data_IF_552547362991
#
_entry.id   IF_552547362991
#
_cell.length_a   1.000
_cell.length_b   1.000
_cell.length_c   1.000
_cell.angle_alpha   90.00
_cell.angle_beta   90.00
_cell.angle_gamma   90.00
#
_symmetry.space_group_name_H-M   'P 1'
#
loop_
_entity.id
_entity.type
_entity.pdbx_description
1 polymer ?
#
# COMPACT_ATOMS: atom_id res chain seq x y z
N UNK A 1 -7.80 27.66 7.26
CA UNK A 1 -8.69 26.52 7.35
C UNK A 1 -7.68 25.38 8.18
N UNK A 2 -7.87 25.41 9.01
CA UNK A 2 -6.48 24.24 9.88
C UNK A 2 -7.93 23.46 10.14
N UNK A 3 -7.72 22.34 9.48
CA UNK A 3 -8.52 20.84 9.64
C UNK A 3 -7.68 19.74 9.93
N UNK A 4 -7.90 19.37 10.89
CA UNK A 4 -7.26 17.75 11.35
C UNK A 4 -6.15 17.42 11.09
N UNK A 5 -4.76 17.75 11.78
CA UNK A 5 -3.59 16.20 11.75
C UNK A 5 -4.38 15.02 11.96
N UNK A 6 -5.12 14.81 10.78
CA UNK A 6 -5.36 12.95 10.70
C UNK A 6 -4.33 12.57 9.87
N UNK A 7 -3.28 12.73 9.67
CA UNK A 7 -2.01 12.31 9.40
C UNK A 7 -2.17 10.52 8.67
N UNK A 8 -2.82 10.21 7.34
CA UNK A 8 -2.64 8.17 7.00
C UNK A 8 -1.50 8.03 7.58
N UNK A 9 -2.19 6.40 8.22
CA UNK A 9 -1.16 5.66 8.81
C UNK A 9 -0.97 4.62 8.48
N UNK A 10 0.14 3.66 8.33
CA UNK A 10 0.42 2.50 7.68
C UNK A 10 -1.25 1.52 8.59
N UNK A 11 -0.69 1.56 9.93
CA UNK A 11 -1.72 0.44 10.37
C UNK A 11 -3.26 0.22 10.32
N UNK A 12 -3.45 1.95 10.25
CA UNK A 12 -5.36 2.15 10.23
C UNK A 12 -5.82 2.29 9.02
N UNK A 13 -4.87 2.82 7.94
CA UNK A 13 -5.83 3.22 6.49
C UNK A 13 -4.67 2.54 5.20
N UNK A 14 -3.54 1.99 5.25
CA UNK A 14 -3.05 1.18 4.53
C UNK A 14 -3.12 -0.53 4.37
N UNK A 15 -2.85 -1.33 5.66
CA UNK A 15 -2.46 -2.46 6.02
C UNK A 15 -3.79 -2.80 5.29
N UNK A 16 -5.21 -2.11 6.23
CA UNK A 16 -6.60 -3.22 6.26
C UNK A 16 -7.01 -3.38 4.08
N UNK A 17 -6.59 -2.22 3.71
CA UNK A 17 -6.72 -2.47 2.17
C UNK A 17 -6.34 -4.23 1.47
N UNK A 18 -5.18 -4.50 2.09
CA UNK A 18 -4.48 -5.72 1.81
C UNK A 18 -5.60 -6.61 2.37
N UNK A 19 -6.29 -7.66 1.56
CA UNK A 19 -6.94 -8.82 1.42
C UNK A 19 -5.96 -10.03 1.77
N UNK A 20 -6.50 -10.53 2.90
CA UNK A 20 -5.89 -12.43 3.20
C UNK A 20 -5.14 -12.48 2.11
N UNK A 21 -6.02 -13.15 1.06
CA UNK A 21 -5.30 -13.35 -0.30
C UNK A 21 -4.39 -12.98 -0.49
N UNK A 22 -3.80 -11.37 -0.71
CA UNK A 22 -2.87 -10.62 -0.80
C UNK A 22 -1.16 -10.93 -0.18
N UNK A 23 -1.92 -11.02 1.13
CA UNK A 23 -1.19 -11.00 2.33
C UNK A 23 -0.19 -12.67 1.79
N UNK A 24 -1.18 -13.57 1.75
CA UNK A 24 -0.73 -14.99 1.38
C UNK A 24 -0.01 -15.39 0.53
N UNK A 25 -0.29 -14.24 -0.82
CA UNK A 25 0.47 -15.05 -2.14
C UNK A 25 2.05 -13.85 -1.67
N UNK A 26 1.92 -12.68 -1.47
CA UNK A 26 3.02 -12.04 -1.40
C UNK A 26 4.01 -12.15 -0.42
N UNK A 27 3.86 -12.86 0.84
CA UNK A 27 4.24 -13.23 1.97
C UNK A 27 5.45 -13.99 1.62
N UNK A 28 5.21 -15.21 0.88
CA UNK A 28 6.49 -16.46 -0.02
C UNK A 28 7.22 -15.56 -1.07
N UNK A 29 7.00 -14.54 -1.36
CA UNK A 29 7.61 -13.98 -2.25
C UNK A 29 8.69 -12.81 -1.85
N UNK A 30 8.40 -12.77 -0.55
CA UNK A 30 9.44 -12.30 0.54
C UNK A 30 8.67 -10.39 -0.11
N UNK A 31 7.86 -10.47 0.14
CA UNK A 31 6.91 -9.21 -0.25
C UNK A 31 5.95 -9.15 0.89
N UNK A 32 6.50 -8.86 2.25
CA UNK A 32 5.25 -9.16 3.40
C UNK A 32 4.22 -7.82 3.39
N UNK A 33 3.34 -7.93 2.95
CA UNK A 33 2.39 -6.41 2.83
C UNK A 33 1.83 -6.09 4.32
N UNK A 34 1.52 -6.72 5.05
CA UNK A 34 1.14 -6.26 6.56
C UNK A 34 2.44 -6.18 7.66
N UNK A 35 3.88 -6.34 7.12
CA UNK A 35 4.59 -6.04 7.71
C UNK A 35 5.43 -4.11 7.72
N UNK A 36 5.11 -3.52 8.67
CA UNK A 36 5.22 -1.85 8.48
C UNK A 36 7.19 -1.99 8.10
N UNK A 37 7.78 -2.13 8.93
CA UNK A 37 9.67 -2.42 8.64
C UNK A 37 9.47 -2.11 7.17
N UNK A 38 9.29 -3.78 6.32
CA UNK A 38 9.25 -3.53 4.94
C UNK A 38 8.32 -2.82 4.20
N UNK A 39 7.49 -2.43 4.53
CA UNK A 39 5.91 -0.86 3.82
C UNK A 39 6.60 -0.06 3.99
N UNK A 40 7.62 0.55 5.26
CA UNK A 40 7.89 1.83 5.21
C UNK A 40 9.44 2.09 4.03
N UNK A 41 10.02 1.01 4.04
CA UNK A 41 11.38 1.67 3.04
C UNK A 41 10.61 1.74 2.10
N UNK A 42 11.57 3.03 1.24
CA UNK A 42 10.98 3.67 0.26
C UNK A 42 11.35 3.40 -1.13
N UNK A 43 12.29 2.11 -1.31
CA UNK A 43 11.96 1.22 -2.46
C UNK A 43 10.68 0.68 -2.66
N UNK A 44 10.36 -0.40 -1.61
CA UNK A 44 9.52 -1.29 -1.27
C UNK A 44 8.14 -0.58 -1.40
N UNK A 45 8.06 0.11 -0.92
CA UNK A 45 6.79 1.35 -0.66
C UNK A 45 6.45 1.44 -1.75
N UNK A 46 7.22 2.34 -2.96
CA UNK A 46 7.09 2.66 -4.43
C UNK A 46 6.90 1.56 -5.38
N UNK A 47 7.69 0.43 -5.43
CA UNK A 47 7.30 -0.70 -6.14
C UNK A 47 6.08 -1.42 -5.95
N UNK A 48 5.98 -1.84 -4.63
CA UNK A 48 3.99 -2.10 -4.08
C UNK A 48 3.21 -0.99 -5.04
N UNK A 49 3.29 0.44 -4.78
CA UNK A 49 2.28 1.40 -5.55
C UNK A 49 2.40 1.23 -7.02
N UNK A 50 3.40 1.02 -7.86
CA UNK A 50 3.15 0.70 -9.20
C UNK A 50 2.90 -0.15 -9.71
N UNK A 51 3.11 -1.23 -8.80
CA UNK A 51 1.96 -2.69 -9.06
C UNK A 51 0.59 -2.51 -8.42
N UNK A 52 0.18 -1.77 -7.56
CA UNK A 52 -1.45 -1.39 -7.42
C UNK A 52 -1.77 -0.57 -8.61
N UNK A 53 -1.00 0.57 -9.00
CA UNK A 53 -1.39 1.33 -10.64
C UNK A 53 -1.37 0.50 -11.28
N UNK A 54 -0.55 -0.75 -11.60
CA UNK A 54 -0.15 -1.28 -13.25
C UNK A 54 0.75 -0.65 -13.89
N UNK A 55 1.43 0.54 -13.64
CA UNK A 55 2.62 1.05 -13.79
C UNK A 55 3.44 0.16 -14.00
N UNK A 56 3.54 -1.16 -13.31
CA UNK A 56 4.35 -2.32 -13.36
C UNK A 56 3.78 -3.62 -13.14
N UNK A 57 4.09 -4.50 -14.56
CA UNK A 57 3.39 -5.88 -14.58
C UNK A 57 4.36 -7.06 -13.78
N UNK A 58 3.06 -7.82 -13.33
CA UNK A 58 1.82 -7.90 -13.18
C UNK A 58 1.19 -7.31 -12.07
N UNK A 59 -0.02 -6.40 -12.85
CA UNK A 59 -0.28 -5.72 -12.03
C UNK A 59 -1.60 -6.43 -10.45
N UNK A 60 -1.04 -5.84 -9.55
CA UNK A 60 -1.70 -6.05 -8.61
C UNK A 60 -3.04 -5.95 -7.72
N UNK A 61 -3.57 -6.59 -7.31
CA UNK A 61 -3.86 -7.80 -7.57
C UNK A 61 -4.13 -8.36 -8.78
N UNK A 62 -3.69 -9.60 -9.02
CA UNK A 62 -3.69 -10.37 -10.06
C UNK A 62 -5.14 -10.95 -10.34
N UNK A 63 -5.75 -10.36 -11.59
CA UNK A 63 -7.03 -10.28 -12.10
C UNK A 63 -8.05 -9.81 -11.24
N UNK A 64 -7.72 -9.28 -10.43
CA UNK A 64 -8.38 -8.16 -9.42
C UNK A 64 -9.22 -8.59 -8.48
N UNK A 65 -10.15 -7.94 -7.96
CA UNK A 65 -10.30 -6.40 -8.15
C UNK A 65 -8.93 -5.70 -8.04
N UNK A 66 -9.31 -4.72 -8.75
CA UNK A 66 -7.91 -3.85 -8.10
C UNK A 66 -8.48 -2.74 -7.54
N UNK A 67 -7.46 -2.61 -7.10
CA UNK A 67 -7.76 -0.74 -5.82
C UNK A 67 -8.60 0.27 -6.75
N UNK A 68 -9.48 1.05 -6.02
CA UNK A 68 -10.25 2.02 -6.55
C UNK A 68 -9.26 3.25 -6.35
N UNK A 69 -9.57 4.25 -7.29
CA UNK A 69 -9.04 5.36 -7.23
C UNK A 69 -8.63 6.19 -5.82
N UNK A 70 -9.78 5.53 -4.88
CA UNK A 70 -9.63 6.74 -3.51
C UNK A 70 -8.75 5.49 -2.56
N UNK A 71 -8.44 4.49 -2.95
CA UNK A 71 -7.72 3.69 -2.23
C UNK A 71 -6.15 4.03 -2.62
N UNK A 72 -5.68 4.06 -4.04
CA UNK A 72 -4.61 4.37 -4.54
C UNK A 72 -4.18 5.86 -4.08
N UNK A 73 -5.12 6.65 -4.16
CA UNK A 73 -4.58 7.97 -3.35
C UNK A 73 -4.50 8.14 -2.19
N UNK A 74 -4.73 7.33 -1.06
CA UNK A 74 -4.76 7.10 0.27
C UNK A 74 -3.22 6.32 0.68
N UNK A 75 -2.79 5.92 -0.61
CA UNK A 75 -1.68 4.65 -0.48
C UNK A 75 -0.77 6.06 -1.16
N UNK A 76 -0.89 7.24 -1.88
CA UNK A 76 0.05 7.94 -2.47
C UNK A 76 0.19 8.75 -1.21
N UNK A 77 -1.09 9.47 -0.67
CA UNK A 77 -0.71 10.23 0.51
C UNK A 77 -0.04 10.06 1.69
N UNK A 78 0.03 8.77 2.04
CA UNK A 78 0.75 7.77 3.30
C UNK A 78 2.43 7.85 2.60
N UNK A 79 2.59 7.82 1.32
CA UNK A 79 3.82 7.62 0.31
C UNK A 79 4.39 9.96 1.13
N UNK A 80 3.82 10.35 0.44
CA UNK A 80 4.21 11.74 0.70
C UNK A 80 4.32 12.08 2.05
N UNK A 81 3.40 12.05 2.82
CA UNK A 81 3.46 11.71 4.15
C UNK A 81 4.68 11.16 5.36
N UNK A 82 5.76 10.51 4.43
CA UNK A 82 6.70 9.56 4.72
C UNK A 82 6.34 8.53 5.61
N UNK A 83 5.35 7.58 5.28
CA UNK A 83 5.09 6.75 5.54
C UNK A 83 4.79 6.46 6.99
N UNK A 84 4.01 7.38 7.98
CA UNK A 84 3.92 6.65 8.97
C UNK A 84 2.77 5.69 9.29
N UNK A 85 3.54 4.99 10.38
CA UNK A 85 3.01 3.52 10.60
C UNK A 85 1.28 3.93 11.71
#
# INVERSE_FOLDING_TARGET
MQSADTSVSFERDIKPLFREIDLDHMGPMGVPLDDYEYMSEPSNAQSVYEYLTGDQEPRMPIGGPYWTQEQLELYSRWLEAGRPR
#
